data_IF_827475645778
#
_entry.id   IF_827475645778
#
_cell.length_a   1.000
_cell.length_b   1.000
_cell.length_c   1.000
_cell.angle_alpha   90.00
_cell.angle_beta   90.00
_cell.angle_gamma   90.00
#
_symmetry.space_group_name_H-M   'P 1'
#
loop_
_entity.id
_entity.type
_entity.pdbx_description
1 polymer ?
#
# COMPACT_ATOMS: atom_id res chain seq x y z
N UNK A 1 -4.05 23.53 -9.61
CA UNK A 1 -1.86 24.21 -9.42
C UNK A 1 -1.19 22.91 -8.59
N UNK A 2 -0.76 21.82 -8.69
CA UNK A 2 -0.02 21.22 -8.67
C UNK A 2 1.38 21.22 -9.40
N UNK A 3 2.29 21.74 -8.75
CA UNK A 3 3.44 22.46 -9.51
C UNK A 3 4.11 20.63 -9.18
N UNK A 4 4.71 20.50 -10.29
CA UNK A 4 5.31 19.20 -11.16
C UNK A 4 6.47 18.31 -10.38
N UNK A 5 6.74 18.53 -9.17
CA UNK A 5 7.66 18.05 -7.99
C UNK A 5 7.29 18.61 -6.79
N UNK A 6 5.86 19.03 -6.69
CA UNK A 6 5.84 19.33 -5.24
C UNK A 6 5.79 18.39 -4.01
N UNK A 7 6.30 18.45 -2.78
CA UNK A 7 6.34 17.13 -1.76
C UNK A 7 4.95 16.54 -1.26
N UNK A 8 4.32 18.07 -0.85
CA UNK A 8 2.87 18.17 -0.59
C UNK A 8 1.50 17.53 -1.36
N UNK A 9 2.05 18.05 -2.86
CA UNK A 9 1.80 17.21 -3.91
C UNK A 9 1.59 15.78 -3.78
N UNK A 10 3.02 15.32 -3.63
CA UNK A 10 2.42 13.68 -3.59
C UNK A 10 2.19 12.86 -2.73
N UNK A 11 1.91 13.58 -1.72
CA UNK A 11 1.78 13.40 -0.46
C UNK A 11 0.25 13.16 -0.33
N UNK A 12 -0.54 14.27 -0.67
CA UNK A 12 -1.45 14.76 -1.06
C UNK A 12 -2.52 13.96 -1.80
N UNK A 13 -1.90 13.66 -3.06
CA UNK A 13 -2.32 12.48 -4.18
C UNK A 13 -2.29 11.44 -3.72
N UNK A 14 -0.82 10.75 -3.12
CA UNK A 14 -0.88 9.50 -2.44
C UNK A 14 -2.01 8.97 -0.63
N UNK A 15 -2.00 9.95 -0.08
CA UNK A 15 -3.12 9.90 1.12
C UNK A 15 -4.61 9.59 0.74
N UNK A 16 -4.87 10.86 -0.32
CA UNK A 16 -6.11 10.86 -0.64
C UNK A 16 -6.16 9.12 -1.82
N UNK A 17 -5.57 8.60 -2.69
CA UNK A 17 -5.57 7.39 -3.10
C UNK A 17 -5.45 6.48 -1.87
N UNK A 18 -4.87 6.34 -1.13
CA UNK A 18 -5.07 5.20 0.13
C UNK A 18 -6.00 5.44 0.75
N UNK A 19 -7.06 6.63 1.07
CA UNK A 19 -8.18 6.42 1.55
C UNK A 19 -9.20 6.30 0.83
N UNK A 20 -9.05 6.56 -0.58
CA UNK A 20 -10.06 5.73 -1.26
C UNK A 20 -10.23 4.58 -1.34
N UNK A 21 -8.75 3.72 -1.63
CA UNK A 21 -9.00 2.34 -1.60
C UNK A 21 -9.36 1.76 -0.53
N UNK A 22 -9.14 2.32 0.90
CA UNK A 22 -9.18 1.69 2.09
C UNK A 22 -10.50 1.59 2.31
N UNK A 23 -11.15 2.89 1.84
CA UNK A 23 -12.69 3.23 2.54
C UNK A 23 -13.24 1.57 1.63
N UNK A 24 -12.77 1.80 0.02
CA UNK A 24 -13.38 0.68 -1.02
C UNK A 24 -13.21 -0.28 -0.39
N UNK A 25 -12.14 -0.75 0.30
CA UNK A 25 -11.84 -2.49 0.78
C UNK A 25 -13.10 -2.32 1.91
N UNK A 26 -13.45 -1.45 2.89
CA UNK A 26 -14.17 -1.80 3.64
C UNK A 26 -16.33 -1.69 3.12
N UNK A 27 -15.95 -1.25 2.25
CA UNK A 27 -17.15 -1.15 1.73
C UNK A 27 -17.62 -2.43 0.93
N UNK A 28 -16.87 -3.47 0.24
CA UNK A 28 -16.39 -4.80 0.10
C UNK A 28 -17.03 -5.89 1.35
N UNK A 29 -16.15 -5.59 2.00
CA UNK A 29 -16.12 -6.23 2.93
C UNK A 29 -17.44 -7.01 3.39
N UNK A 30 -18.67 -6.27 3.79
CA UNK A 30 -19.90 -7.02 3.80
C UNK A 30 -20.56 -8.20 2.69
N UNK A 31 -20.00 -7.65 1.60
CA UNK A 31 -20.38 -8.84 0.65
C UNK A 31 -18.94 -10.10 1.29
N UNK A 32 -18.58 -10.38 1.66
CA UNK A 32 -17.92 -11.54 1.71
C UNK A 32 -18.19 -12.15 3.35
N UNK A 33 -18.61 -13.34 3.68
CA UNK A 33 -18.73 -14.00 4.97
C UNK A 33 -17.37 -14.16 5.38
N UNK A 34 -17.29 -12.96 6.13
CA UNK A 34 -16.21 -13.01 7.42
C UNK A 34 -16.90 -12.00 8.13
N UNK A 35 -17.20 -12.43 9.44
CA UNK A 35 -17.51 -11.29 10.17
C UNK A 35 -15.90 -10.49 10.41
N UNK A 36 -16.45 -9.30 11.06
CA UNK A 36 -15.09 -8.22 10.98
C UNK A 36 -15.60 -7.09 12.10
N UNK A 37 -14.63 -7.08 12.92
CA UNK A 37 -14.94 -6.12 13.88
C UNK A 37 -15.09 -4.33 12.98
N UNK A 38 -15.52 -3.48 14.06
CA UNK A 38 -15.37 -1.97 13.55
C UNK A 38 -13.65 -1.57 13.58
N UNK A 39 -13.10 -1.47 14.96
CA UNK A 39 -11.78 -1.70 15.07
C UNK A 39 -10.87 -2.26 13.59
N UNK A 40 -11.31 -3.39 13.21
CA UNK A 40 -10.38 -3.61 12.23
C UNK A 40 -10.46 -2.91 11.04
N UNK A 41 -12.04 -2.99 11.02
CA UNK A 41 -12.19 -2.55 9.50
C UNK A 41 -11.26 -0.59 9.20
N UNK A 42 -11.77 0.14 10.57
CA UNK A 42 -10.84 1.92 11.02
C UNK A 42 -9.76 1.35 10.52
N UNK A 43 -9.08 0.41 11.43
CA UNK A 43 -7.62 0.15 11.40
C UNK A 43 -7.03 -0.23 10.54
N UNK A 44 -7.66 -0.98 9.11
CA UNK A 44 -7.66 -1.32 8.28
C UNK A 44 -7.22 -0.05 7.29
N UNK A 45 -8.46 0.73 7.43
CA UNK A 45 -8.18 1.83 6.40
C UNK A 45 -7.08 3.25 6.74
N UNK A 46 -6.96 3.28 8.20
CA UNK A 46 -5.90 3.91 8.43
C UNK A 46 -4.72 3.55 7.97
N UNK A 47 -4.53 2.17 8.54
CA UNK A 47 -2.87 0.90 7.77
C UNK A 47 -2.73 1.47 6.08
N UNK A 48 -3.82 1.65 5.20
CA UNK A 48 -3.82 1.76 3.64
C UNK A 48 -3.02 3.32 3.35
N UNK A 49 -4.15 3.98 4.20
CA UNK A 49 -3.86 5.29 4.53
C UNK A 49 -2.18 5.85 4.07
N UNK A 50 -1.70 5.20 5.43
CA UNK A 50 -0.40 5.82 6.17
C UNK A 50 0.89 4.72 4.97
N UNK A 51 -0.07 3.57 4.54
CA UNK A 51 1.22 2.99 3.50
C UNK A 51 1.34 3.79 2.22
N UNK A 52 0.11 4.33 2.02
CA UNK A 52 0.32 5.24 0.88
C UNK A 52 0.67 6.65 0.88
N UNK A 53 0.66 7.47 1.96
CA UNK A 53 1.82 8.50 2.48
C UNK A 53 2.82 7.88 2.66
N UNK A 54 3.27 7.01 3.13
CA UNK A 54 5.08 6.43 2.84
C UNK A 54 5.43 6.17 1.28
N UNK A 55 4.55 5.53 0.99
CA UNK A 55 4.91 5.10 -0.91
C UNK A 55 4.95 6.86 -1.33
N UNK A 56 4.15 7.86 -0.85
CA UNK A 56 4.25 9.29 -1.85
C UNK A 56 5.57 9.82 -0.87
N UNK A 57 5.77 9.80 0.06
CA UNK A 57 7.34 10.35 0.59
C UNK A 57 8.60 9.58 0.22
N UNK A 58 8.58 8.14 -0.15
CA UNK A 58 9.65 7.24 -0.23
C UNK A 58 9.96 7.68 -1.62
N UNK A 59 8.70 7.97 -2.60
CA UNK A 59 8.62 8.41 -3.86
C UNK A 59 9.70 9.49 -4.26
N UNK A 60 9.93 10.37 -3.43
CA UNK A 60 10.57 11.87 -3.83
C UNK A 60 12.18 11.28 -3.54
N UNK A 61 12.97 10.11 -2.92
CA UNK A 61 14.35 9.26 -3.37
C UNK A 61 14.20 9.05 -4.56
N UNK A 62 15.28 9.31 -5.47
CA UNK A 62 15.00 8.75 -6.80
C UNK A 62 16.39 7.94 -6.92
N UNK A 63 16.91 7.91 -5.73
CA UNK A 63 18.74 6.99 -5.64
C UNK A 63 18.46 6.34 -4.17
N UNK A 64 18.56 5.32 -3.99
CA UNK A 64 19.31 4.65 -3.02
C UNK A 64 20.44 5.32 -1.85
N UNK A 65 19.76 5.83 -1.09
CA UNK A 65 20.88 6.45 0.14
C UNK A 65 22.42 5.94 0.37
N UNK A 66 22.03 4.75 0.31
CA UNK A 66 23.50 3.87 0.65
C UNK A 66 24.45 3.58 -0.81
N UNK A 67 23.23 3.28 -1.93
CA UNK A 67 23.97 2.80 -3.81
C UNK A 67 23.85 3.84 -4.28
N UNK A 68 24.27 5.07 -4.44
CA UNK A 68 24.32 6.13 -5.43
C UNK A 68 23.69 5.74 -6.71
N UNK A 69 24.43 4.74 -7.25
CA UNK A 69 24.47 3.98 -8.49
C UNK A 69 23.06 3.52 -8.89
N UNK A 70 22.39 3.39 -7.93
CA UNK A 70 21.10 2.38 -8.02
C UNK A 70 19.89 3.31 -8.35
N UNK A 71 19.38 3.28 -9.21
CA UNK A 71 17.64 4.41 -9.36
C UNK A 71 16.54 3.64 -8.70
N UNK A 72 16.21 4.46 -7.47
CA UNK A 72 14.72 3.57 -6.94
C UNK A 72 13.68 3.95 -7.53
N UNK A 73 13.41 3.09 -8.51
CA UNK A 73 12.15 2.99 -9.20
C UNK A 73 11.07 3.34 -8.43
N UNK A 74 9.96 3.80 -9.46
CA UNK A 74 8.62 3.64 -8.68
C UNK A 74 7.90 1.94 -8.38
N UNK A 75 8.60 1.34 -9.41
CA UNK A 75 8.11 -0.51 -9.32
C UNK A 75 8.93 -1.19 -8.26
N UNK A 76 9.71 -0.57 -7.18
CA UNK A 76 10.64 -1.19 -6.72
C UNK A 76 10.48 -1.09 -5.29
N UNK A 77 10.21 0.50 -5.02
CA UNK A 77 10.16 1.19 -3.96
C UNK A 77 8.28 1.23 -3.33
N UNK A 78 7.35 1.04 -4.11
CA UNK A 78 5.65 1.13 -4.01
C UNK A 78 5.53 -0.33 -3.56
N UNK A 79 6.18 -1.32 -4.22
CA UNK A 79 6.04 -2.23 -3.77
C UNK A 79 6.49 -3.11 -2.37
N UNK A 80 7.64 -2.41 -2.47
CA UNK A 80 8.75 -2.86 -1.23
C UNK A 80 7.79 -2.40 0.20
N UNK A 81 7.52 -0.77 0.21
CA UNK A 81 6.93 -0.26 1.30
C UNK A 81 5.77 -0.91 1.17
N UNK A 82 4.33 -1.66 0.14
CA UNK A 82 3.32 -2.47 0.37
C UNK A 82 3.43 -3.52 0.93
N UNK A 83 4.78 -4.45 0.70
CA UNK A 83 4.91 -5.52 1.25
C UNK A 83 5.09 -5.69 2.71
N UNK A 84 6.15 -4.15 2.96
CA UNK A 84 6.03 -4.02 4.84
C UNK A 84 5.16 -4.09 5.20
N UNK A 85 4.27 -2.53 4.93
CA UNK A 85 2.88 -2.75 5.34
C UNK A 85 1.82 -4.02 5.54
N UNK A 86 1.71 -4.86 4.24
CA UNK A 86 0.88 -5.51 4.54
C UNK A 86 1.53 -7.08 5.75
N UNK A 87 3.43 -7.13 5.82
CA UNK A 87 3.99 -7.97 6.60
C UNK A 87 3.40 -7.43 8.01
N UNK A 88 3.32 -6.38 8.07
CA UNK A 88 2.49 -5.54 9.57
C UNK A 88 1.16 -5.73 9.93
N UNK A 89 0.20 -5.88 8.48
CA UNK A 89 -0.95 -6.08 8.74
C UNK A 89 -0.94 -7.89 9.44
N UNK A 90 -0.33 -8.74 8.86
CA UNK A 90 -0.29 -10.08 8.91
C UNK A 90 0.04 -10.33 10.62
N UNK A 91 0.98 -9.79 10.91
CA UNK A 91 1.57 -10.07 12.40
C UNK A 91 0.69 -9.43 13.19
N UNK A 92 -0.07 -8.29 13.05
CA UNK A 92 -0.58 -7.32 14.05
C UNK A 92 -1.90 -7.92 14.13
N UNK A 93 -3.12 -8.50 12.89
CA UNK A 93 -4.55 -8.46 12.77
C UNK A 93 -4.17 -10.39 12.25
N UNK A 94 -3.46 -11.65 12.75
CA UNK A 94 -3.58 -12.57 12.53
C UNK A 94 -4.70 -13.26 12.90
N UNK A 95 -5.05 -13.21 13.51
CA UNK A 95 -7.00 -13.61 14.52
C UNK A 95 -7.62 -13.08 13.68
N UNK A 96 -7.86 -12.06 13.12
CA UNK A 96 -8.84 -11.47 12.09
C UNK A 96 -8.44 -11.48 10.47
N UNK A 97 -7.48 -12.01 10.41
CA UNK A 97 -6.98 -12.44 8.86
C UNK A 97 -6.97 -14.23 8.52
N UNK A 98 -7.10 -14.77 9.67
CA UNK A 98 -7.23 -16.53 9.98
C UNK A 98 -8.74 -16.82 9.05
N UNK A 99 -10.11 -16.38 9.51
CA UNK A 99 -11.10 -16.62 8.57
C UNK A 99 -11.24 -16.51 7.00
N UNK A 100 -10.30 -15.56 6.57
CA UNK A 100 -10.83 -15.06 5.13
C UNK A 100 -9.54 -16.14 4.28
N UNK A 101 -8.67 -17.14 5.08
CA UNK A 101 -7.89 -17.90 4.28
C UNK A 101 -8.42 -19.07 4.16
N UNK A 102 -9.96 -19.59 4.92
CA UNK A 102 -10.79 -20.16 4.97
C UNK A 102 -12.03 -20.53 3.80
N UNK A 103 -12.31 -19.41 3.35
CA UNK A 103 -13.00 -19.15 1.78
C UNK A 103 -12.45 -19.76 1.09
N UNK A 104 -13.97 -20.40 0.23
CA UNK A 104 -13.78 -21.28 -0.90
C UNK A 104 -13.23 -20.91 -1.79
N UNK A 105 -13.21 -19.34 -2.16
CA UNK A 105 -12.43 -18.28 -3.19
C UNK A 105 -10.70 -18.35 -3.05
N UNK A 106 -10.47 -18.90 -1.59
CA UNK A 106 -9.01 -18.93 -1.27
C UNK A 106 -8.44 -20.63 -1.34
N UNK A 107 -8.86 -21.39 -0.48
CA UNK A 107 -8.84 -22.82 -0.59
C UNK A 107 -8.93 -23.69 -1.48
N UNK A 108 -9.33 -22.69 -2.86
CA UNK A 108 -9.16 -23.62 -4.38
C UNK A 108 -7.93 -23.07 -4.96
N UNK A 109 -7.53 -22.25 -4.49
CA UNK A 109 -6.16 -21.81 -5.02
C UNK A 109 -4.50 -22.41 -4.57
N UNK A 110 -5.26 -23.07 -3.54
CA UNK A 110 -4.14 -23.75 -2.59
C UNK A 110 -3.29 -22.76 -1.80
N UNK A 111 -3.37 -21.51 -2.14
CA UNK A 111 -3.06 -19.94 -0.93
C UNK A 111 -3.82 -19.99 0.13
N UNK A 112 -3.44 -21.46 1.48
CA UNK A 112 -4.00 -21.03 2.67
C UNK A 112 -3.43 -20.36 3.57
N UNK A 113 -2.03 -19.36 3.29
CA UNK A 113 -0.97 -19.26 4.40
C UNK A 113 -1.45 -18.06 4.47
N UNK A 114 -1.84 -16.93 5.68
CA UNK A 114 -1.71 -15.87 5.83
C UNK A 114 -0.65 -14.54 5.49
N UNK A 115 0.53 -15.40 4.85
CA UNK A 115 1.33 -14.71 4.17
C UNK A 115 1.56 -14.44 2.71
N UNK A 116 0.51 -14.82 2.38
CA UNK A 116 0.15 -14.74 0.83
C UNK A 116 -0.87 -13.14 0.95
N UNK A 117 -1.21 -12.34 1.86
CA UNK A 117 -1.53 -10.92 1.71
C UNK A 117 -0.40 -10.07 1.14
N UNK A 118 0.84 -10.82 1.70
CA UNK A 118 2.36 -9.86 1.64
C UNK A 118 2.28 -9.43 -0.09
N UNK A 119 1.97 -10.61 -1.04
CA UNK A 119 1.54 -10.07 -2.69
C UNK A 119 0.52 -9.49 -2.98
N UNK A 120 -0.46 -9.26 -2.25
CA UNK A 120 -1.60 -8.37 -2.22
C UNK A 120 -0.90 -6.88 -2.07
N UNK A 121 -0.13 -6.69 -1.13
CA UNK A 121 0.68 -5.23 -0.33
C UNK A 121 1.76 -5.23 -1.35
N UNK A 122 2.61 -5.83 -2.20
CA UNK A 122 3.29 -5.70 -3.28
C UNK A 122 2.45 -5.09 -4.65
N UNK A 123 1.52 -6.07 -4.59
CA UNK A 123 0.39 -5.16 -6.00
C UNK A 123 0.16 -4.06 -5.33
N UNK A 124 -0.85 -3.34 -4.60
CA UNK A 124 -1.77 -2.60 -4.09
C UNK A 124 -0.16 -1.09 -3.59
N UNK A 125 0.61 -1.44 -3.42
CA UNK A 125 2.17 -0.58 -3.28
C UNK A 125 2.53 -0.28 -4.71
N UNK A 126 2.30 -1.25 -5.40
CA UNK A 126 3.05 -1.20 -7.16
C UNK A 126 2.29 -0.14 -7.53
N UNK A 127 0.79 -0.17 -7.52
CA UNK A 127 -0.22 0.45 -8.39
C UNK A 127 -0.60 1.95 -7.68
N UNK A 128 -0.63 2.20 -6.24
CA UNK A 128 -0.27 3.22 -5.33
C UNK A 128 0.99 4.39 -6.30
N UNK A 129 2.29 2.94 -5.89
CA UNK A 129 3.41 3.78 -6.81
C UNK A 129 3.43 4.18 -7.92
N UNK A 130 3.08 3.75 -8.74
CA UNK A 130 2.58 4.06 -10.41
C UNK A 130 1.42 5.53 -10.26
N UNK A 131 0.66 4.84 -9.55
CA UNK A 131 -0.33 6.56 -10.00
C UNK A 131 0.37 7.89 -9.42
N UNK A 132 0.64 7.56 -8.01
CA UNK A 132 1.42 9.16 -7.48
C UNK A 132 2.48 9.60 -8.72
N UNK A 133 3.19 8.20 -9.31
CA UNK A 133 4.61 8.76 -10.27
C UNK A 133 4.13 8.91 -10.87
N UNK A 134 2.87 8.85 -11.70
CA UNK A 134 1.77 8.98 -12.98
C UNK A 134 1.42 10.79 -12.88
N UNK A 135 1.03 11.03 -11.93
CA UNK A 135 0.15 12.13 -11.34
C UNK A 135 1.43 13.68 -11.06
N UNK A 136 2.29 13.53 -10.47
CA UNK A 136 2.89 14.18 -9.44
C UNK A 136 5.03 13.70 -10.38
N UNK A 137 4.89 12.79 -11.14
CA UNK A 137 6.13 12.80 -11.34
C UNK A 137 7.40 12.03 -10.64
N UNK A 138 8.45 11.97 -10.84
CA UNK A 138 9.30 11.21 -10.29
C UNK A 138 10.26 12.43 -9.14
N UNK A 139 10.69 12.09 -8.15
CA UNK A 139 11.54 12.80 -7.21
C UNK A 139 12.92 13.69 -8.36
N UNK A 140 13.13 14.78 -8.57
CA UNK A 140 14.08 15.53 -8.78
C UNK A 140 14.49 16.35 -7.40
N UNK A 141 14.25 16.09 -6.04
CA UNK A 141 14.86 17.14 -5.31
C UNK A 141 16.01 17.65 -5.65
N UNK A 142 15.64 19.25 -5.74
CA UNK A 142 16.87 20.40 -5.90
C UNK A 142 17.48 20.39 -5.01
N UNK A 143 18.21 19.14 -4.07
CA UNK A 143 19.35 19.26 -3.44
C UNK A 143 20.84 19.11 -4.43
N UNK A 144 20.88 20.08 -4.80
CA UNK A 144 22.48 20.40 -4.64
C UNK A 144 23.26 20.48 -3.76
#
# INVERSE_FOLDING_TARGET
>A
MFNKQSLAGRLAVSKTLGAMIGILAVLVLPLIPVETTLEFKIGFVLLIMLMSTFIGLFGVFTHHPMFSGWKFTWWVRGPLVGAFFFLLLVLLAKDELGPFMTLDIVTWTGLTSLYWAILDGIFLGGLIGYITTKISGEGDLPVK
#
